data_IF_945279878541
#
_entry.id   IF_945279878541
#
_cell.length_a   1.000
_cell.length_b   1.000
_cell.length_c   1.000
_cell.angle_alpha   90.00
_cell.angle_beta   90.00
_cell.angle_gamma   90.00
#
_symmetry.space_group_name_H-M   'P 1'
#
loop_
_entity.id
_entity.type
_entity.pdbx_description
1 polymer ?
#
# COMPACT_ATOMS: atom_id res chain seq x y z
N UNK A 1 29.41 -57.98 10.12
CA UNK A 1 31.01 -57.31 9.97
C UNK A 1 31.47 -55.70 9.92
N UNK A 2 31.71 -55.12 11.28
CA UNK A 2 32.85 -54.64 11.66
C UNK A 2 32.06 -52.61 11.86
N UNK A 3 31.52 -52.17 12.66
CA UNK A 3 32.08 -51.61 14.04
C UNK A 3 33.46 -50.93 13.71
N UNK A 4 33.03 -49.76 14.17
CA UNK A 4 34.15 -48.75 15.05
C UNK A 4 33.74 -47.55 15.28
N UNK A 5 33.16 -47.79 16.41
CA UNK A 5 33.20 -46.44 17.71
C UNK A 5 34.51 -45.94 17.16
N UNK A 6 34.12 -43.94 17.94
CA UNK A 6 35.01 -43.65 18.66
C UNK A 6 34.42 -42.20 19.10
N UNK A 7 34.06 -42.37 20.23
CA UNK A 7 34.18 -41.02 21.00
C UNK A 7 35.17 -40.28 21.63
N UNK A 8 34.88 -38.98 21.69
CA UNK A 8 36.40 -37.57 22.11
C UNK A 8 35.09 -36.73 23.08
N UNK A 9 35.60 -37.25 24.39
CA UNK A 9 34.81 -36.31 25.31
C UNK A 9 35.36 -34.82 25.17
N UNK A 10 35.07 -33.83 26.21
CA UNK A 10 35.78 -32.76 26.51
C UNK A 10 35.42 -31.77 27.00
N UNK A 11 34.71 -31.63 28.26
CA UNK A 11 33.88 -30.52 28.67
C UNK A 11 34.98 -29.13 29.38
N UNK A 12 34.66 -28.71 30.14
CA UNK A 12 34.37 -27.01 29.90
C UNK A 12 35.25 -25.96 30.56
N UNK A 13 35.21 -24.78 30.92
CA UNK A 13 36.15 -23.92 31.41
C UNK A 13 35.53 -22.80 31.95
N UNK A 14 35.27 -22.54 33.04
CA UNK A 14 34.21 -21.28 33.67
C UNK A 14 35.21 -20.16 33.91
N UNK A 15 34.02 -19.14 34.46
CA UNK A 15 34.38 -17.40 34.67
C UNK A 15 35.79 -17.66 35.41
N UNK A 16 35.91 -16.47 35.76
CA UNK A 16 35.20 -15.67 36.82
C UNK A 16 35.05 -13.78 36.52
N UNK A 17 33.98 -13.25 37.07
CA UNK A 17 33.58 -12.03 37.54
C UNK A 17 34.88 -10.88 38.10
N UNK A 18 34.17 -9.58 38.10
CA UNK A 18 35.04 -8.69 39.05
C UNK A 18 34.35 -6.97 38.23
N UNK A 19 33.46 -6.69 38.83
CA UNK A 19 33.74 -5.83 39.83
C UNK A 19 34.04 -4.16 39.31
N UNK A 20 33.40 -3.21 39.24
CA UNK A 20 32.73 -2.18 40.38
C UNK A 20 32.13 -1.26 40.08
N UNK A 21 31.20 -0.89 40.59
CA UNK A 21 30.85 0.60 40.05
C UNK A 21 31.99 1.41 40.58
N UNK A 22 31.49 3.37 40.50
CA UNK A 22 31.20 4.21 41.11
C UNK A 22 30.24 5.23 40.61
N UNK A 23 30.00 6.42 41.14
CA UNK A 23 28.75 7.77 41.47
C UNK A 23 29.74 8.64 40.88
N UNK A 24 29.21 9.62 40.17
CA UNK A 24 29.50 10.48 39.81
C UNK A 24 28.50 12.31 39.35
N UNK A 25 27.53 12.03 40.18
CA UNK A 25 26.63 13.49 40.30
C UNK A 25 27.57 14.72 40.09
N UNK A 26 27.44 15.56 39.58
CA UNK A 26 27.05 17.16 39.85
C UNK A 26 26.06 17.64 38.55
N UNK A 27 25.21 18.71 39.02
CA UNK A 27 24.17 19.19 38.76
C UNK A 27 25.41 21.07 38.39
N UNK A 28 24.56 21.43 37.48
CA UNK A 28 24.39 23.22 37.54
C UNK A 28 23.77 23.18 36.30
N UNK A 29 23.22 23.96 36.10
CA UNK A 29 22.27 25.29 36.37
C UNK A 29 22.75 25.85 35.02
N UNK A 30 22.05 26.12 34.35
CA UNK A 30 21.98 27.53 32.83
C UNK A 30 20.58 27.81 32.48
N UNK A 31 20.40 28.96 33.00
CA UNK A 31 18.75 29.51 32.36
C UNK A 31 18.69 29.97 31.66
N UNK A 32 17.25 30.19 30.32
CA UNK A 32 16.60 31.28 29.72
C UNK A 32 17.17 31.92 28.27
N UNK A 33 16.62 31.48 27.65
CA UNK A 33 16.13 32.49 26.02
C UNK A 33 15.16 31.75 25.92
N UNK A 34 13.47 32.41 26.06
CA UNK A 34 12.50 32.21 25.47
C UNK A 34 12.67 32.76 24.06
N UNK A 35 12.00 32.12 22.68
CA UNK A 35 11.41 32.65 21.63
C UNK A 35 10.46 31.51 21.42
N UNK A 36 9.07 32.07 21.57
CA UNK A 36 7.96 31.50 21.29
C UNK A 36 7.52 31.65 19.46
N UNK A 37 7.75 30.28 18.74
CA UNK A 37 7.29 29.74 17.86
C UNK A 37 5.84 28.88 17.59
N UNK A 38 4.58 29.64 17.83
CA UNK A 38 3.23 29.13 17.73
C UNK A 38 3.51 27.67 17.49
N UNK A 39 3.10 26.57 18.17
CA UNK A 39 3.06 25.44 17.74
C UNK A 39 1.81 24.85 16.15
N UNK A 40 2.40 24.92 15.74
CA UNK A 40 1.83 23.87 14.31
C UNK A 40 1.21 22.65 14.90
N UNK A 41 0.54 22.74 15.81
CA UNK A 41 -0.39 20.93 16.34
C UNK A 41 -0.09 19.74 15.26
N UNK A 42 1.11 19.43 14.85
CA UNK A 42 0.88 18.37 13.84
C UNK A 42 0.08 17.02 14.67
N UNK A 43 -1.50 17.05 13.98
CA UNK A 43 -2.63 16.32 14.41
C UNK A 43 -2.07 14.53 13.97
N UNK A 44 -1.17 14.31 14.62
CA UNK A 44 -0.89 12.46 13.92
C UNK A 44 -2.09 12.06 14.52
N UNK A 45 -2.66 12.03 13.61
CA UNK A 45 -4.01 10.67 13.21
C UNK A 45 -3.92 11.05 11.97
N UNK A 46 -3.97 9.96 11.09
CA UNK A 46 -4.16 9.57 10.13
C UNK A 46 -5.96 9.93 9.35
N UNK A 47 -5.43 11.17 8.53
CA UNK A 47 -6.86 11.57 8.01
C UNK A 47 -7.67 10.72 7.67
N UNK A 48 -8.14 9.65 7.49
CA UNK A 48 -8.44 8.25 6.83
C UNK A 48 -9.19 7.53 8.44
N UNK A 49 -9.67 7.73 9.22
CA UNK A 49 -10.31 7.24 10.30
C UNK A 49 -11.81 6.96 10.57
N UNK A 50 -12.12 8.45 9.56
CA UNK A 50 -13.69 8.47 9.85
C UNK A 50 -14.63 8.14 8.53
N UNK A 51 -15.55 8.04 8.30
CA UNK A 51 -16.45 7.47 7.33
C UNK A 51 -16.73 9.17 6.75
N UNK A 52 -16.46 8.76 5.47
CA UNK A 52 -16.27 10.04 4.28
C UNK A 52 -15.78 11.12 4.38
N UNK A 53 -14.10 10.54 5.12
CA UNK A 53 -13.00 11.82 5.21
C UNK A 53 -12.35 11.53 3.82
N UNK A 54 -12.50 10.87 2.73
CA UNK A 54 -12.12 11.14 1.72
C UNK A 54 -12.46 11.95 0.90
N UNK A 55 -13.76 12.28 1.07
CA UNK A 55 -14.79 13.51 0.47
C UNK A 55 -13.76 14.88 0.99
N UNK A 56 -13.05 14.92 1.85
CA UNK A 56 -12.72 16.38 2.06
C UNK A 56 -11.27 16.31 1.38
N UNK A 57 -10.58 15.30 0.74
CA UNK A 57 -9.38 15.07 -0.34
C UNK A 57 -10.26 15.46 -1.34
N UNK A 58 -11.04 15.32 -2.00
CA UNK A 58 -11.20 15.53 -3.50
C UNK A 58 -10.90 17.23 -4.05
N UNK A 59 -10.35 17.66 -5.08
CA UNK A 59 -10.05 18.94 -5.49
C UNK A 59 -11.21 19.42 -5.90
N UNK A 60 -11.01 20.65 -5.58
CA UNK A 60 -11.70 21.61 -6.91
C UNK A 60 -11.96 21.48 -8.17
N UNK A 61 -11.10 20.99 -8.92
CA UNK A 61 -10.66 20.98 -9.99
C UNK A 61 -10.02 19.51 -10.50
N UNK A 62 -10.74 19.18 -11.38
CA UNK A 62 -9.86 17.49 -11.77
C UNK A 62 -8.47 18.04 -12.42
N UNK A 63 -7.51 17.08 -11.80
CA UNK A 63 -6.16 17.11 -12.24
C UNK A 63 -6.01 16.56 -13.62
N UNK A 64 -4.82 17.34 -13.97
CA UNK A 64 -4.43 17.41 -15.77
C UNK A 64 -3.14 16.29 -15.64
N UNK A 65 -2.39 16.24 -14.83
CA UNK A 65 -1.00 15.82 -14.38
C UNK A 65 -0.96 14.45 -13.72
N UNK A 66 -0.22 13.84 -13.61
CA UNK A 66 0.20 12.81 -12.58
C UNK A 66 1.77 12.97 -11.87
N UNK A 67 1.94 13.43 -11.00
CA UNK A 67 2.86 13.11 -10.13
C UNK A 67 2.98 13.03 -9.22
N UNK A 68 3.85 12.66 -7.98
CA UNK A 68 3.67 12.25 -6.89
C UNK A 68 2.79 12.17 -5.39
N UNK A 69 2.46 13.74 -5.73
CA UNK A 69 1.21 14.22 -4.88
C UNK A 69 -0.27 13.89 -5.56
N UNK A 70 -0.46 13.68 -7.03
CA UNK A 70 -1.44 12.95 -7.26
C UNK A 70 -1.15 11.53 -6.92
N UNK A 71 -0.53 10.69 -6.97
CA UNK A 71 -0.38 9.56 -6.45
C UNK A 71 -1.18 9.36 -5.22
N UNK A 72 -0.23 10.25 -4.78
CA UNK A 72 -0.82 10.14 -2.69
C UNK A 72 -1.98 10.07 -2.90
N UNK A 73 -2.78 11.27 -3.30
CA UNK A 73 -3.93 11.85 -3.42
C UNK A 73 -5.07 10.33 -3.76
N UNK A 74 -4.89 9.93 -4.42
CA UNK A 74 -5.27 8.59 -5.88
C UNK A 74 -5.69 7.51 -4.59
N UNK A 75 -4.57 7.47 -3.56
CA UNK A 75 -3.86 6.15 -3.02
C UNK A 75 -5.19 6.44 -1.60
N UNK A 76 -4.64 7.44 -0.64
CA UNK A 76 -5.65 8.26 0.28
C UNK A 76 -7.01 8.13 0.41
N UNK A 77 -7.20 8.55 -0.99
CA UNK A 77 -8.62 8.55 -1.42
C UNK A 77 -9.59 7.17 -1.60
N UNK A 78 -9.18 6.51 -2.71
CA UNK A 78 -9.04 5.07 -3.20
C UNK A 78 -9.40 4.76 -1.55
N UNK A 79 -8.23 4.37 -0.94
CA UNK A 79 -8.59 3.70 0.71
C UNK A 79 -9.37 4.27 1.45
N UNK A 80 -9.60 5.75 1.15
CA UNK A 80 -10.63 5.66 2.30
C UNK A 80 -12.46 5.28 1.72
N UNK A 81 -12.80 5.23 0.62
CA UNK A 81 -13.50 4.73 0.08
C UNK A 81 -13.59 3.06 0.71
N UNK A 82 -12.28 2.81 0.20
CA UNK A 82 -12.80 1.35 0.62
C UNK A 82 -12.95 0.52 2.21
N UNK A 83 -12.71 1.84 3.16
CA UNK A 83 -12.71 1.84 3.95
C UNK A 83 -14.54 1.59 4.34
N UNK A 84 -14.89 2.48 3.89
CA UNK A 84 -15.99 2.62 3.89
C UNK A 84 -17.54 1.66 3.20
N UNK A 85 -16.65 0.85 2.10
CA UNK A 85 -17.43 -0.12 1.08
C UNK A 85 -17.95 -1.22 2.10
N UNK A 86 -19.05 -1.59 1.84
CA UNK A 86 -19.93 -2.66 2.91
C UNK A 86 -18.83 -3.88 2.17
N UNK A 87 -18.84 -4.21 1.21
CA UNK A 87 -18.34 -5.38 0.77
C UNK A 87 -16.80 -5.34 1.07
N UNK A 88 -16.09 -4.73 0.90
CA UNK A 88 -14.34 -4.66 0.92
C UNK A 88 -14.07 -4.07 2.28
N UNK A 89 -14.58 -3.07 2.65
CA UNK A 89 -14.33 -2.76 3.90
C UNK A 89 -13.77 -3.97 5.09
N UNK A 90 -14.56 -4.78 5.31
CA UNK A 90 -14.65 -6.15 6.25
C UNK A 90 -13.29 -6.86 6.20
N UNK A 91 -12.97 -7.02 4.67
CA UNK A 91 -11.63 -7.87 3.91
C UNK A 91 -10.28 -7.02 4.70
N UNK A 92 -10.91 -5.78 3.97
CA UNK A 92 -9.67 -4.75 4.41
C UNK A 92 -9.04 -4.43 5.85
N UNK A 93 -10.25 -4.18 6.55
CA UNK A 93 -10.02 -3.65 7.74
C UNK A 93 -8.94 -5.19 8.70
N UNK A 94 -10.01 -6.66 8.03
CA UNK A 94 -9.13 -7.49 8.90
C UNK A 94 -7.87 -7.84 8.59
N UNK A 95 -7.11 -7.87 7.16
CA UNK A 95 -5.87 -7.75 6.58
C UNK A 95 -5.06 -6.96 6.88
N UNK A 96 -5.43 -5.62 7.57
CA UNK A 96 -4.82 -4.68 7.50
C UNK A 96 -4.91 -3.89 8.79
N UNK A 97 -5.01 -4.61 9.68
CA UNK A 97 -5.40 -4.37 11.38
C UNK A 97 -4.03 -4.03 11.90
N UNK A 98 -3.55 -2.69 12.35
CA UNK A 98 -2.84 -2.06 12.80
C UNK A 98 -1.29 -1.85 11.97
N UNK A 99 -1.35 -1.99 10.25
CA UNK A 99 -0.73 -1.83 9.42
C UNK A 99 -1.46 -0.96 8.26
N UNK A 100 -2.26 0.21 8.80
CA UNK A 100 -2.82 0.91 7.32
C UNK A 100 -1.84 1.68 6.61
N UNK A 101 -1.39 2.23 7.51
CA UNK A 101 -0.25 3.13 7.46
C UNK A 101 0.96 2.97 6.58
N UNK A 102 1.80 1.67 7.45
CA UNK A 102 2.34 0.81 6.44
C UNK A 102 1.88 0.53 4.62
N UNK A 103 0.42 0.48 4.90
CA UNK A 103 0.03 -0.42 3.54
C UNK A 103 -0.10 0.98 2.41
N UNK A 104 -0.70 2.12 2.59
CA UNK A 104 -0.97 3.01 2.20
C UNK A 104 0.43 3.70 1.54
N UNK A 105 1.45 4.00 2.43
CA UNK A 105 2.91 3.79 2.38
C UNK A 105 3.55 3.14 0.52
N UNK A 106 3.15 1.83 0.71
CA UNK A 106 3.57 0.74 0.19
C UNK A 106 3.07 0.59 -1.57
N UNK A 107 1.48 1.53 -1.06
CA UNK A 107 0.89 1.45 -2.65
C UNK A 107 1.42 2.69 -2.97
N UNK A 108 1.45 3.84 -2.02
CA UNK A 108 2.16 5.35 -3.05
C UNK A 108 3.34 4.17 -3.59
N UNK A 109 4.45 3.79 -3.54
CA UNK A 109 5.42 3.70 -3.71
C UNK A 109 5.36 2.30 -5.02
N UNK A 110 3.87 1.58 -4.97
CA UNK A 110 3.51 0.71 -5.88
C UNK A 110 3.12 1.69 -7.30
N UNK A 111 2.18 2.43 -6.51
CA UNK A 111 1.74 3.16 -7.88
C UNK A 111 2.63 4.53 -8.89
N UNK A 112 3.68 4.79 -7.87
CA UNK A 112 4.55 5.58 -8.81
C UNK A 112 5.56 4.88 -9.04
N UNK A 113 5.53 4.03 -9.22
CA UNK A 113 6.65 2.78 -9.66
C UNK A 113 5.97 2.41 -11.34
N UNK A 114 4.70 2.49 -10.85
CA UNK A 114 3.81 1.96 -12.66
C UNK A 114 3.73 3.33 -13.44
N UNK A 115 3.37 4.28 -12.81
CA UNK A 115 2.94 5.12 -13.68
C UNK A 115 3.85 6.49 -14.02
N UNK A 116 5.00 6.27 -13.03
CA UNK A 116 5.92 7.12 -13.13
C UNK A 116 7.30 7.00 -13.35
N UNK A 117 7.59 5.82 -13.37
CA UNK A 117 8.42 4.77 -13.50
C UNK A 117 9.52 4.65 -12.08
N UNK A 118 8.88 5.01 -11.15
CA UNK A 118 10.23 5.23 -10.18
C UNK A 118 10.91 4.14 -9.29
N UNK A 119 10.78 2.93 -9.59
CA UNK A 119 11.21 1.95 -9.19
C UNK A 119 11.69 1.55 -7.31
N UNK A 120 10.35 2.41 -6.83
CA UNK A 120 10.30 2.04 -5.55
C UNK A 120 9.79 0.84 -4.91
N UNK A 121 8.66 0.78 -5.65
CA UNK A 121 7.65 -1.07 -5.43
C UNK A 121 8.83 -1.84 -5.36
N UNK A 122 9.39 -3.09 -4.38
CA UNK A 122 10.26 -4.35 -4.22
C UNK A 122 8.82 -5.42 -3.70
N UNK A 123 7.67 -5.31 -4.17
CA UNK A 123 6.96 -6.78 -3.35
C UNK A 123 6.40 -7.25 -4.73
N UNK A 124 5.89 -7.91 -3.88
CA UNK A 124 5.29 -8.80 -5.09
C UNK A 124 3.66 -9.42 -5.04
N UNK A 125 3.25 -8.76 -5.89
CA UNK A 125 1.46 -8.88 -5.67
C UNK A 125 0.79 -9.95 -5.61
N UNK A 126 0.68 -10.22 -6.63
CA UNK A 126 0.44 -12.47 -6.20
C UNK A 126 0.63 -12.82 -5.13
N UNK A 127 1.56 -13.02 -4.88
CA UNK A 127 2.24 -13.34 -3.55
C UNK A 127 1.41 -12.74 -2.48
N UNK A 128 1.52 -11.70 -2.08
CA UNK A 128 0.70 -10.84 -1.12
C UNK A 128 -0.84 -11.31 -1.22
N UNK A 129 -1.45 -11.80 -2.21
CA UNK A 129 -2.90 -11.70 -2.45
C UNK A 129 -3.18 -12.99 -1.98
N UNK A 130 -2.29 -14.33 -2.31
CA UNK A 130 -2.26 -15.77 -2.29
C UNK A 130 -3.03 -16.32 -0.33
N UNK A 131 -3.08 -15.45 0.77
CA UNK A 131 -3.53 -15.84 2.09
C UNK A 131 -5.26 -15.21 1.73
N UNK A 132 -5.37 -14.57 0.57
CA UNK A 132 -7.19 -14.20 0.73
C UNK A 132 -7.89 -15.18 -0.39
N UNK A 133 -7.71 -16.51 -0.21
CA UNK A 133 -8.49 -17.34 -1.00
C UNK A 133 -9.53 -17.20 -1.29
N UNK A 134 -10.59 -16.48 -0.08
CA UNK A 134 -12.09 -16.51 0.02
C UNK A 134 -12.46 -15.33 -0.36
N UNK A 135 -11.80 -14.35 -1.44
CA UNK A 135 -11.69 -13.57 -2.17
C UNK A 135 -12.63 -14.15 -3.60
N UNK A 136 -13.59 -13.35 -3.76
CA UNK A 136 -14.33 -14.11 -5.62
C UNK A 136 -14.43 -13.09 -5.97
N UNK A 137 -14.79 -13.11 -7.19
CA UNK A 137 -14.78 -12.50 -8.82
C UNK A 137 -15.28 -11.07 -8.52
N UNK A 138 -16.62 -10.97 -7.33
CA UNK A 138 -17.22 -9.45 -6.81
C UNK A 138 -16.51 -8.88 -6.17
N UNK A 139 -15.49 -9.03 -5.62
CA UNK A 139 -14.51 -8.25 -4.82
C UNK A 139 -13.32 -7.27 -5.75
N UNK A 140 -13.18 -8.43 -6.85
CA UNK A 140 -12.39 -7.66 -7.91
C UNK A 140 -13.10 -6.63 -8.55
N UNK A 141 -14.41 -7.19 -9.07
CA UNK A 141 -15.54 -6.47 -9.75
C UNK A 141 -15.58 -5.23 -8.77
N UNK A 142 -15.82 -4.94 -7.65
CA UNK A 142 -16.40 -3.96 -6.53
C UNK A 142 -15.09 -3.24 -6.56
N UNK A 143 -13.81 -3.59 -6.21
CA UNK A 143 -12.27 -2.78 -5.98
C UNK A 143 -12.16 -1.95 -7.39
N UNK A 144 -12.67 -2.54 -8.51
CA UNK A 144 -12.70 -2.02 -9.99
C UNK A 144 -13.50 -0.42 -9.96
N UNK A 145 -14.83 -1.28 -9.48
CA UNK A 145 -15.83 0.11 -9.78
C UNK A 145 -15.30 1.27 -8.33
N UNK A 146 -14.51 0.75 -7.04
CA UNK A 146 -14.06 1.64 -6.81
C UNK A 146 -13.48 2.83 -7.31
N UNK A 147 -12.28 1.74 -7.20
CA UNK A 147 -11.06 2.72 -8.21
C UNK A 147 -11.29 3.65 -9.77
N UNK A 148 -12.25 2.96 -10.75
CA UNK A 148 -12.80 4.06 -11.54
C UNK A 148 -13.19 5.24 -10.95
N UNK A 149 -14.18 4.68 -10.18
CA UNK A 149 -14.81 6.21 -9.31
C UNK A 149 -14.25 7.05 -8.89
N UNK A 150 -13.15 6.59 -8.39
CA UNK A 150 -12.07 7.42 -7.20
C UNK A 150 -11.02 8.44 -8.74
N UNK A 151 -10.50 7.50 -9.66
CA UNK A 151 -10.02 8.32 -11.11
C UNK A 151 -11.11 9.18 -11.69
N UNK A 152 -12.24 9.19 -12.06
CA UNK A 152 -12.85 9.95 -12.44
C UNK A 152 -12.90 11.32 -11.36
N UNK A 153 -13.21 11.02 -10.51
CA UNK A 153 -13.46 12.22 -8.92
C UNK A 153 -12.08 13.38 -8.99
N UNK A 154 -10.86 12.43 -9.60
CA UNK A 154 -9.68 13.34 -9.60
C UNK A 154 -9.09 13.58 -10.49
N UNK A 155 -9.37 12.96 -11.94
CA UNK A 155 -8.49 13.18 -12.93
C UNK A 155 -8.88 13.77 -14.01
N UNK A 156 -8.78 14.44 -14.92
CA UNK A 156 -9.15 14.57 -16.34
C UNK A 156 -8.80 13.04 -16.95
N UNK A 157 -9.57 12.89 -17.71
CA UNK A 157 -9.66 11.70 -18.70
C UNK A 157 -8.56 11.04 -19.15
N UNK A 158 -7.16 12.36 -19.82
CA UNK A 158 -6.09 10.97 -20.23
C UNK A 158 -4.98 11.38 -18.67
N UNK A 159 -4.87 11.38 -18.01
CA UNK A 159 -4.67 11.07 -16.88
C UNK A 159 -4.64 10.48 -16.15
N UNK A 160 -6.01 10.20 -15.86
CA UNK A 160 -7.10 8.68 -15.49
C UNK A 160 -6.17 7.27 -16.43
N UNK A 161 -6.16 7.58 -17.97
CA UNK A 161 -5.86 6.70 -18.18
C UNK A 161 -4.61 5.63 -17.69
N UNK A 162 -3.65 6.61 -17.41
CA UNK A 162 -2.25 6.36 -17.07
C UNK A 162 -2.41 5.01 -15.90
N UNK A 163 -3.67 4.83 -15.20
CA UNK A 163 -3.73 4.00 -14.06
C UNK A 163 -4.63 3.03 -14.37
N UNK A 164 -5.56 3.06 -14.94
CA UNK A 164 -6.84 2.50 -15.52
C UNK A 164 -6.14 1.26 -16.41
N UNK A 165 -5.52 1.33 -17.41
CA UNK A 165 -5.07 0.62 -17.86
C UNK A 165 -4.10 -0.73 -16.99
N UNK A 166 -3.33 -0.62 -16.51
CA UNK A 166 -2.65 -0.72 -15.41
C UNK A 166 -3.47 -1.87 -14.43
N UNK A 167 -4.34 -0.91 -13.50
CA UNK A 167 -5.79 -1.65 -12.64
C UNK A 167 -6.26 -3.03 -13.07
N UNK A 168 -7.02 -2.87 -14.46
CA UNK A 168 -7.70 -3.84 -15.19
C UNK A 168 -6.50 -4.95 -15.01
N UNK A 169 -5.51 -4.56 -15.38
CA UNK A 169 -4.42 -6.02 -15.88
C UNK A 169 -4.02 -6.58 -14.46
N UNK A 170 -3.96 -5.53 -13.28
CA UNK A 170 -3.23 -6.10 -12.06
C UNK A 170 -4.79 -7.05 -11.47
N UNK A 171 -5.91 -6.60 -11.69
CA UNK A 171 -6.89 -7.39 -10.98
C UNK A 171 -7.69 -8.69 -12.18
N UNK A 172 -7.55 -8.56 -13.43
CA UNK A 172 -7.71 -9.90 -14.03
C UNK A 172 -6.55 -11.29 -13.64
N UNK A 173 -4.99 -10.36 -13.57
CA UNK A 173 -3.84 -11.46 -13.05
C UNK A 173 -3.68 -11.61 -11.90
N UNK A 174 -4.25 -11.49 -11.01
CA UNK A 174 -4.69 -11.92 -9.56
C UNK A 174 -5.58 -12.62 -9.60
N UNK A 175 -7.33 -12.62 -10.36
CA UNK A 175 -8.03 -13.06 -10.45
C UNK A 175 -7.54 -14.58 -10.70
N UNK A 176 -6.41 -14.54 -11.75
CA UNK A 176 -5.85 -15.89 -12.82
C UNK A 176 -5.08 -16.49 -11.96
N UNK A 177 -4.14 -15.89 -10.88
CA UNK A 177 -3.75 -16.64 -9.86
C UNK A 177 -4.26 -17.00 -8.93
N UNK A 178 -5.49 -16.82 -8.19
CA UNK A 178 -6.16 -16.86 -7.29
C UNK A 178 -7.23 -17.95 -7.68
N UNK A 179 -8.12 -17.99 -8.67
CA UNK A 179 -9.02 -19.00 -9.04
C UNK A 179 -8.85 -20.13 -10.18
N UNK A 180 -7.16 -19.49 -10.79
CA UNK A 180 -6.56 -20.66 -12.10
C UNK A 180 -6.90 -20.05 -13.00
N UNK A 181 -6.30 -20.56 -14.16
CA UNK A 181 -5.81 -20.49 -15.24
C UNK A 181 -7.68 -20.54 -16.12
N UNK A 182 -8.30 -21.54 -16.02
CA UNK A 182 -9.57 -21.60 -16.86
C UNK A 182 -10.85 -20.43 -15.84
N UNK A 183 -10.52 -19.51 -15.44
CA UNK A 183 -11.78 -18.64 -14.61
C UNK A 183 -11.57 -17.41 -15.72
N UNK A 184 -13.22 -17.36 -15.85
CA UNK A 184 -13.84 -17.26 -16.77
C UNK A 184 -13.49 -15.26 -16.02
N UNK A 185 -12.95 -14.26 -16.64
CA UNK A 185 -13.59 -12.96 -16.06
C UNK A 185 -15.39 -12.70 -16.42
N UNK A 186 -15.67 -11.88 -14.81
CA UNK A 186 -16.94 -11.33 -14.94
C UNK A 186 -17.23 -10.79 -16.34
N UNK A 187 -18.26 -10.71 -17.10
CA UNK A 187 -18.39 -9.69 -18.13
C UNK A 187 -18.41 -8.62 -18.36
N UNK A 188 -18.79 -7.92 -17.08
CA UNK A 188 -18.56 -6.00 -16.19
C UNK A 188 -17.32 -6.23 -16.45
N UNK A 189 -16.36 -6.78 -16.18
CA UNK A 189 -14.70 -6.92 -15.90
C UNK A 189 -14.30 -6.85 -17.15
N UNK A 190 -14.58 -7.46 -18.14
CA UNK A 190 -14.29 -7.79 -19.44
C UNK A 190 -14.67 -6.44 -20.46
N UNK A 191 -15.74 -6.43 -20.33
CA UNK A 191 -16.30 -4.60 -21.34
C UNK A 191 -15.59 -3.85 -21.19
N UNK A 192 -15.37 -3.21 -19.50
CA UNK A 192 -14.40 -2.54 -18.89
C UNK A 192 -12.98 -2.56 -19.78
N UNK A 193 -12.40 -3.95 -19.84
CA UNK A 193 -11.30 -3.84 -19.84
C UNK A 193 -11.18 -3.86 -21.78
N UNK A 194 -11.80 -3.80 -22.54
CA UNK A 194 -12.10 -3.83 -23.56
C UNK A 194 -12.43 -2.26 -23.94
N UNK A 195 -12.98 -1.41 -23.19
CA UNK A 195 -13.18 0.20 -23.29
C UNK A 195 -12.01 0.66 -23.22
N UNK A 196 -11.43 0.46 -22.13
CA UNK A 196 -10.16 0.90 -21.89
C UNK A 196 -8.89 0.26 -22.64
N UNK A 197 -8.78 -0.33 -23.34
CA UNK A 197 -8.24 -0.97 -24.62
C UNK A 197 -8.54 -0.12 -25.90
N UNK A 198 -9.73 0.27 -25.87
CA UNK A 198 -10.53 1.26 -27.34
C UNK A 198 -9.76 2.79 -26.87
N UNK A 199 -9.90 3.07 -25.86
CA UNK A 199 -9.42 4.21 -25.49
C UNK A 199 -7.93 4.68 -25.88
N UNK A 200 -7.37 3.98 -25.46
CA UNK A 200 -5.89 3.45 -25.42
C UNK A 200 -5.02 5.41 -26.61
N UNK A 201 -5.04 5.74 -26.03
CA UNK A 201 -4.00 6.81 -27.35
C UNK A 201 -2.90 6.47 -27.91
N UNK A 202 -3.15 6.90 -29.76
CA UNK A 202 -2.13 6.59 -30.51
C UNK A 202 -0.80 6.67 -29.91
N UNK A 203 0.60 5.72 -29.79
CA UNK A 203 1.32 6.14 -29.76
C UNK A 203 1.97 7.03 -30.46
N UNK A 204 2.85 8.07 -30.14
CA UNK A 204 3.39 8.98 -31.09
C UNK A 204 3.99 8.01 -32.00
N UNK A 205 4.46 7.99 -32.94
CA UNK A 205 5.21 7.55 -34.24
C UNK A 205 6.61 8.31 -33.95
N UNK A 206 7.53 7.51 -33.11
CA UNK A 206 9.13 8.08 -33.13
C UNK A 206 9.84 8.07 -35.00
#
# INVERSE_FOLDING_TARGET
MSQHDRQGTGSPRRHPAGHRAETGDKSASGRAADAALEGGSFVTGSPVTRPGAWLEMLPAKRLAQVDEAAVQLLVHTFYGRIRDDDLLGPVFRQALEGRWDMHLEKMVAFWSSIVLGAKRYRGNVTQAHQPFAHLTGEHFSRWLVLFFDTLDALFEPEAAFAFAEPAIRIAESLQLNLFGWEYALPPAQRALLDSVKAARPARPHE
#
